data_IF_684952391342
#
_entry.id   IF_684952391342
#
_cell.length_a   1.000
_cell.length_b   1.000
_cell.length_c   1.000
_cell.angle_alpha   90.00
_cell.angle_beta   90.00
_cell.angle_gamma   90.00
#
_symmetry.space_group_name_H-M   'P 1'
#
loop_
_entity.id
_entity.type
_entity.pdbx_description
1 polymer ?
#
# COMPACT_ATOMS: atom_id res chain seq x y z
N UNK A 1 11.65 43.00 -31.37
CA UNK A 1 12.30 42.60 -30.35
C UNK A 1 11.24 42.19 -29.28
N UNK A 2 9.92 41.63 -29.83
CA UNK A 2 9.00 41.10 -29.04
C UNK A 2 8.56 39.64 -28.87
N UNK A 3 8.90 39.16 -30.18
CA UNK A 3 9.04 37.88 -30.30
C UNK A 3 10.04 36.74 -29.90
N UNK A 4 11.21 37.31 -29.52
CA UNK A 4 12.17 36.31 -28.99
C UNK A 4 11.87 35.94 -27.46
N UNK A 5 10.88 37.20 -26.70
CA UNK A 5 10.41 36.47 -25.24
C UNK A 5 9.18 35.74 -25.11
N UNK A 6 8.49 35.28 -26.05
CA UNK A 6 7.56 34.81 -26.23
C UNK A 6 7.68 33.21 -25.86
N UNK A 7 8.54 32.93 -26.78
CA UNK A 7 9.00 31.40 -26.85
C UNK A 7 9.66 31.07 -25.96
N UNK A 8 10.27 32.12 -24.68
CA UNK A 8 10.88 31.87 -23.19
C UNK A 8 9.60 31.34 -22.65
N UNK A 9 8.39 31.86 -22.83
CA UNK A 9 7.80 31.91 -21.84
C UNK A 9 6.90 30.62 -21.85
N UNK A 10 6.64 30.19 -23.25
CA UNK A 10 6.20 28.73 -23.82
C UNK A 10 6.60 27.86 -23.43
N UNK A 11 8.13 27.92 -23.23
CA UNK A 11 9.03 27.26 -22.89
C UNK A 11 8.70 26.73 -21.44
N UNK A 12 8.70 27.73 -20.64
CA UNK A 12 8.27 27.40 -18.81
C UNK A 12 7.06 27.11 -19.17
N UNK A 13 6.02 27.50 -19.91
CA UNK A 13 4.74 27.14 -19.59
C UNK A 13 4.64 25.25 -20.05
N UNK A 14 5.40 24.98 -20.81
CA UNK A 14 5.56 23.39 -21.25
C UNK A 14 6.56 22.76 -19.96
N UNK A 15 7.19 23.59 -19.68
CA UNK A 15 7.88 22.68 -18.29
C UNK A 15 7.25 22.35 -17.45
N UNK A 16 6.10 23.21 -17.05
CA UNK A 16 5.32 23.19 -15.38
C UNK A 16 4.27 21.89 -15.90
N UNK A 17 4.22 21.54 -17.40
CA UNK A 17 3.29 19.92 -16.70
C UNK A 17 3.45 19.05 -17.01
N UNK A 18 4.86 18.95 -17.26
CA UNK A 18 5.64 17.82 -17.14
C UNK A 18 6.12 16.94 -15.44
N UNK A 19 5.55 17.54 -14.32
CA UNK A 19 5.57 16.81 -12.98
C UNK A 19 4.62 16.35 -12.34
N UNK A 20 4.21 15.33 -13.00
CA UNK A 20 2.72 14.63 -12.66
C UNK A 20 3.48 13.36 -12.35
N UNK A 21 3.78 13.25 -11.26
CA UNK A 21 3.99 11.88 -10.39
C UNK A 21 2.41 11.34 -10.27
N UNK A 22 2.55 10.04 -10.46
CA UNK A 22 0.79 9.42 -10.19
C UNK A 22 1.34 9.00 -8.53
N UNK A 23 0.31 9.20 -8.09
CA UNK A 23 0.04 9.43 -6.37
C UNK A 23 -0.42 8.05 -6.42
N UNK A 24 -0.26 7.25 -5.11
CA UNK A 24 -1.10 5.59 -4.84
C UNK A 24 -1.27 5.70 -3.49
N UNK A 25 -2.97 5.68 -3.00
CA UNK A 25 -3.65 5.10 -2.09
C UNK A 25 -3.73 4.10 -1.94
N UNK A 26 -3.40 3.15 -0.92
CA UNK A 26 -3.94 1.84 -0.42
C UNK A 26 -4.82 1.53 0.79
N UNK A 27 -5.71 1.04 0.21
CA UNK A 27 -6.68 0.88 1.39
C UNK A 27 -7.36 -0.02 1.48
N UNK A 28 -7.78 -0.72 2.92
CA UNK A 28 -8.45 -2.13 2.87
C UNK A 28 -8.19 -2.03 4.25
N UNK A 29 -8.96 -4.01 4.70
CA UNK A 29 -9.05 -4.32 5.38
C UNK A 29 -8.62 -5.55 6.13
N UNK A 30 -7.47 -5.39 7.18
CA UNK A 30 -6.76 -6.10 7.74
C UNK A 30 -7.93 -7.15 8.65
N UNK A 31 -7.24 -8.42 8.62
CA UNK A 31 -8.10 -9.36 9.48
C UNK A 31 -6.87 -10.12 10.70
N UNK A 32 -6.88 -9.49 11.98
CA UNK A 32 -6.50 -10.33 12.91
C UNK A 32 -6.03 -11.71 12.78
N UNK A 33 -7.70 -12.33 12.65
CA UNK A 33 -7.56 -13.99 12.27
C UNK A 33 -6.88 -14.63 11.52
N UNK A 34 -6.74 -13.69 10.26
CA UNK A 34 -5.89 -14.02 8.74
C UNK A 34 -4.12 -14.22 9.22
N UNK A 35 -3.93 -12.78 10.09
CA UNK A 35 -2.69 -12.99 10.21
C UNK A 35 -2.22 -14.42 11.34
N UNK A 36 -3.28 -14.19 12.37
CA UNK A 36 -2.50 -15.34 13.43
C UNK A 36 -2.83 -16.51 12.51
N UNK A 37 -3.51 -17.43 11.56
CA UNK A 37 -3.96 -18.54 11.24
C UNK A 37 -2.34 -18.67 9.92
N UNK A 38 -2.15 -17.35 9.11
CA UNK A 38 -1.23 -17.60 8.39
C UNK A 38 -0.01 -17.98 9.29
N UNK A 39 0.31 -17.04 10.13
CA UNK A 39 1.35 -17.25 11.27
C UNK A 39 1.62 -18.68 11.67
N UNK A 40 0.35 -19.17 11.82
CA UNK A 40 0.55 -20.53 12.48
C UNK A 40 0.28 -21.60 11.67
N UNK A 41 -0.21 -21.42 10.49
CA UNK A 41 -0.25 -22.41 9.59
C UNK A 41 0.72 -21.99 8.70
N UNK A 42 1.27 -21.58 8.04
CA UNK A 42 2.08 -21.15 7.26
C UNK A 42 1.45 -21.08 5.43
N UNK A 43 -0.10 -21.37 5.75
CA UNK A 43 -0.81 -21.29 4.26
C UNK A 43 -0.96 -19.69 3.98
N UNK A 44 -0.42 -19.62 2.79
CA UNK A 44 -0.91 -18.01 2.36
C UNK A 44 -2.60 -17.94 2.24
N UNK A 45 -2.84 -16.89 2.67
CA UNK A 45 -4.31 -16.16 2.62
C UNK A 45 -4.32 -15.07 1.84
N UNK A 46 -5.44 -14.57 1.49
CA UNK A 46 -5.53 -13.54 0.55
C UNK A 46 -7.01 -12.56 0.77
N UNK A 47 -6.38 -10.87 1.14
CA UNK A 47 -7.36 -10.16 1.56
C UNK A 47 -7.51 -9.33 0.31
N UNK A 48 -9.11 -8.72 0.41
CA UNK A 48 -9.23 -7.68 -0.89
C UNK A 48 -8.83 -6.72 0.00
N UNK A 49 -8.28 -5.35 -1.04
CA UNK A 49 -8.07 -4.44 -0.75
C UNK A 49 -8.03 -3.16 -2.14
N UNK A 50 -8.17 -2.11 -2.12
CA UNK A 50 -8.31 -1.38 -2.93
C UNK A 50 -7.16 -0.29 -2.93
N UNK A 51 -6.60 0.15 -3.85
CA UNK A 51 -5.61 0.64 -4.80
C UNK A 51 -6.19 1.70 -5.60
N UNK A 52 -6.12 3.32 -5.28
CA UNK A 52 -6.17 4.95 -6.05
C UNK A 52 -4.93 5.19 -7.06
N UNK A 53 -5.08 5.30 -8.56
CA UNK A 53 -3.91 5.87 -8.90
C UNK A 53 -4.58 7.15 -9.71
N UNK A 54 -3.50 8.19 -8.90
CA UNK A 54 -4.05 9.43 -9.50
C UNK A 54 -3.34 10.13 -10.62
N UNK A 55 -4.78 10.34 -11.56
CA UNK A 55 -5.01 10.52 -12.80
C UNK A 55 -5.25 12.05 -13.40
N UNK A 56 -5.10 12.85 -14.84
CA UNK A 56 -4.84 14.09 -14.88
C UNK A 56 -6.03 14.84 -14.84
N UNK A 57 -7.34 13.93 -14.89
CA UNK A 57 -8.81 14.14 -15.10
C UNK A 57 -9.44 13.25 -14.92
N UNK A 58 -10.65 12.88 -14.42
CA UNK A 58 -11.57 12.53 -14.48
C UNK A 58 -12.06 11.81 -15.86
N UNK A 59 -11.93 12.44 -16.60
CA UNK A 59 -12.13 12.52 -18.02
C UNK A 59 -11.03 11.52 -18.98
N UNK A 60 -9.76 11.85 -18.48
CA UNK A 60 -8.51 11.61 -19.19
C UNK A 60 -8.43 9.50 -17.99
N UNK A 61 -9.33 9.75 -17.14
CA UNK A 61 -9.22 8.64 -16.27
C UNK A 61 -10.18 7.38 -17.49
N UNK A 62 -11.46 7.89 -17.42
CA UNK A 62 -12.33 7.22 -18.00
C UNK A 62 -11.81 6.63 -19.72
N UNK A 63 -11.07 7.48 -20.20
CA UNK A 63 -10.43 7.37 -21.53
C UNK A 63 -9.04 6.58 -21.40
N UNK A 64 -8.55 6.46 -20.33
CA UNK A 64 -7.35 5.50 -20.43
C UNK A 64 -7.54 4.32 -19.36
N UNK A 65 -8.49 3.91 -18.51
CA UNK A 65 -9.25 2.98 -17.46
C UNK A 65 -8.42 1.40 -18.51
N UNK A 66 -9.12 1.49 -19.60
CA UNK A 66 -9.39 -0.02 -20.53
C UNK A 66 -8.12 -0.30 -20.51
N UNK A 67 -6.85 0.65 -20.92
CA UNK A 67 -5.28 0.30 -21.20
C UNK A 67 -4.96 0.47 -19.77
N UNK A 68 -4.59 1.22 -18.96
CA UNK A 68 -4.04 0.90 -17.51
C UNK A 68 -4.82 -0.55 -16.77
N UNK A 69 -5.90 -1.04 -16.72
CA UNK A 69 -6.53 -2.55 -16.34
C UNK A 69 -5.45 -3.12 -17.02
N UNK A 70 -5.25 -3.52 -18.58
CA UNK A 70 -4.68 -4.08 -19.17
C UNK A 70 -3.78 -4.65 -18.34
N UNK A 71 -2.85 -3.49 -18.32
CA UNK A 71 -1.45 -3.46 -17.71
C UNK A 71 -1.74 -3.76 -15.93
N UNK A 72 -2.10 -3.43 -15.44
CA UNK A 72 -2.21 -3.55 -13.79
C UNK A 72 -2.96 -5.43 -13.71
N UNK A 73 -4.00 -5.82 -14.24
CA UNK A 73 -4.04 -6.87 -14.20
C UNK A 73 -3.11 -8.15 -14.40
N UNK A 74 -2.03 -8.23 -15.21
CA UNK A 74 -0.72 -8.32 -14.97
C UNK A 74 -0.14 -8.78 -13.64
N UNK A 75 -0.15 -7.65 -12.73
CA UNK A 75 0.52 -7.91 -11.83
C UNK A 75 0.15 -7.34 -10.32
N UNK A 76 -1.04 -7.50 -10.18
CA UNK A 76 -2.31 -8.12 -8.96
C UNK A 76 -3.13 -8.96 -9.56
N UNK A 77 -3.38 -9.43 -8.17
CA UNK A 77 -4.19 -10.72 -8.00
C UNK A 77 -5.55 -9.95 -7.95
N UNK A 78 -6.69 -11.25 -8.83
CA UNK A 78 -7.86 -10.67 -9.03
C UNK A 78 -7.87 -9.32 -9.15
N UNK A 79 -7.79 -8.98 -9.69
CA UNK A 79 -7.78 -7.00 -10.70
C UNK A 79 -9.11 -6.68 -10.92
N UNK A 80 -9.47 -5.47 -10.34
CA UNK A 80 -10.82 -4.97 -10.96
C UNK A 80 -10.80 -3.55 -10.77
N UNK A 81 -11.07 -2.63 -12.27
CA UNK A 81 -11.32 -1.87 -12.20
C UNK A 81 -12.63 -1.04 -11.66
N UNK A 82 -12.44 -0.36 -11.00
CA UNK A 82 -13.89 0.03 -10.22
C UNK A 82 -14.45 1.05 -10.58
N UNK A 83 -14.10 2.69 -10.26
CA UNK A 83 -14.67 3.73 -10.78
C UNK A 83 -13.55 4.47 -10.97
N UNK A 84 -13.51 5.66 -11.88
CA UNK A 84 -13.11 6.89 -12.08
C UNK A 84 -13.66 7.89 -11.12
N UNK A 85 -13.08 8.87 -10.12
CA UNK A 85 -13.24 10.23 -9.28
C UNK A 85 -12.50 10.63 -8.61
N UNK A 86 -13.21 12.03 -8.66
CA UNK A 86 -12.70 13.40 -8.23
C UNK A 86 -12.64 13.64 -6.63
N UNK A 87 -11.14 13.74 -6.15
CA UNK A 87 -11.64 14.15 -4.51
C UNK A 87 -9.80 14.92 -4.55
N UNK A 88 -10.61 16.10 -3.79
CA UNK A 88 -9.81 17.05 -3.54
C UNK A 88 -8.92 17.79 -4.76
N UNK A 89 -9.55 17.94 -5.56
CA UNK A 89 -9.35 18.63 -7.13
C UNK A 89 -8.52 17.51 -7.72
N UNK A 90 -7.84 16.78 -7.11
CA UNK A 90 -7.01 15.55 -7.80
C UNK A 90 -8.39 14.49 -8.64
N UNK A 91 -8.03 13.83 -9.79
CA UNK A 91 -8.82 12.57 -10.19
C UNK A 91 -8.09 11.24 -10.29
N UNK A 92 -8.81 10.05 -9.50
CA UNK A 92 -8.03 9.19 -9.48
C UNK A 92 -9.39 7.69 -10.22
N UNK A 93 -7.92 7.18 -10.52
CA UNK A 93 -8.81 5.66 -11.00
C UNK A 93 -8.79 4.83 -9.83
N UNK A 94 -9.98 4.07 -9.53
CA UNK A 94 -10.40 3.36 -8.22
C UNK A 94 -10.40 1.75 -8.71
N UNK A 95 -8.85 1.06 -7.66
CA UNK A 95 -9.38 -0.28 -8.81
C UNK A 95 -9.76 -1.33 -7.07
N UNK A 96 -10.04 -2.44 -7.49
CA UNK A 96 -9.82 -3.73 -6.40
C UNK A 96 -8.96 -4.75 -6.66
N UNK A 97 -8.10 -5.66 -5.60
CA UNK A 97 -7.07 -6.69 -5.68
C UNK A 97 -6.90 -7.58 -4.40
N UNK A 98 -6.92 -8.66 -5.09
CA UNK A 98 -6.61 -9.52 -3.41
C UNK A 98 -5.09 -9.36 -3.22
N UNK A 99 -4.99 -8.51 -2.13
CA UNK A 99 -3.22 -8.69 -1.69
C UNK A 99 -2.75 -10.15 -0.85
N UNK A 100 -1.66 -11.13 -1.05
CA UNK A 100 -1.65 -11.94 -0.17
C UNK A 100 -1.18 -11.66 1.26
N UNK A 101 -1.36 -12.79 1.92
CA UNK A 101 -1.06 -12.73 3.53
C UNK A 101 0.07 -13.63 3.48
N UNK A 102 1.53 -13.63 3.76
CA UNK A 102 2.34 -14.83 3.83
C UNK A 102 3.35 -14.45 4.89
N UNK A 103 3.98 -16.06 5.69
CA UNK A 103 4.78 -16.40 6.83
C UNK A 103 5.80 -15.60 5.72
N UNK A 104 7.00 -15.14 6.34
CA UNK A 104 8.47 -15.12 5.76
C UNK A 104 8.93 -16.32 6.97
N UNK A 105 9.52 -17.10 6.02
CA UNK A 105 10.11 -18.29 6.66
C UNK A 105 11.93 -18.17 7.11
N UNK A 106 12.32 -17.06 6.47
CA UNK A 106 14.09 -17.06 6.36
C UNK A 106 13.64 -16.10 7.94
N UNK A 107 14.66 -16.57 8.89
CA UNK A 107 14.60 -15.93 10.24
C UNK A 107 15.60 -14.68 10.76
N UNK A 108 16.68 -14.56 8.97
CA UNK A 108 17.82 -13.90 9.27
C UNK A 108 18.02 -12.40 9.40
N UNK A 109 16.33 -11.89 9.69
CA UNK A 109 16.28 -10.10 9.51
C UNK A 109 15.84 -9.57 8.65
N UNK A 110 16.44 -10.67 7.39
CA UNK A 110 16.13 -9.70 5.81
C UNK A 110 14.79 -10.51 5.85
N UNK A 111 13.68 -9.38 5.62
CA UNK A 111 12.69 -10.05 4.23
C UNK A 111 12.54 -10.49 3.35
N UNK A 112 12.55 -11.43 2.70
CA UNK A 112 12.55 -12.15 1.77
C UNK A 112 11.61 -11.62 0.65
N UNK A 113 12.20 -10.68 -0.29
CA UNK A 113 11.11 -9.94 -1.06
C UNK A 113 11.01 -11.37 -2.40
N UNK A 114 11.13 -12.71 -2.29
CA UNK A 114 11.17 -13.90 -3.47
C UNK A 114 9.68 -13.59 -3.89
N UNK A 115 8.56 -13.19 -2.51
CA UNK A 115 7.16 -13.11 -3.49
C UNK A 115 6.82 -12.98 -4.88
N UNK A 116 6.46 -13.79 -5.44
CA UNK A 116 6.00 -13.15 -7.05
C UNK A 116 4.93 -12.40 -6.89
N UNK A 117 4.57 -11.62 -5.68
CA UNK A 117 3.11 -10.96 -5.57
C UNK A 117 3.95 -9.45 -5.89
N UNK A 118 3.15 -8.37 -6.41
CA UNK A 118 3.58 -7.12 -6.56
C UNK A 118 3.80 -6.58 -5.39
N UNK A 119 3.10 -6.46 -4.36
CA UNK A 119 2.79 -6.26 -2.59
C UNK A 119 1.94 -7.19 -2.22
N UNK A 120 2.35 -7.76 -0.77
CA UNK A 120 2.14 -8.32 0.10
C UNK A 120 2.14 -7.55 1.52
N UNK A 121 0.99 -8.75 2.32
CA UNK A 121 0.85 -8.17 3.61
C UNK A 121 2.20 -9.77 4.10
N UNK A 122 3.58 -9.13 4.94
CA UNK A 122 4.56 -10.39 4.93
C UNK A 122 4.19 -10.14 6.73
N UNK A 123 4.51 -11.71 7.04
CA UNK A 123 4.48 -12.28 8.44
C UNK A 123 5.51 -12.58 9.49
N UNK A 124 6.47 -11.68 10.59
CA UNK A 124 7.26 -12.03 10.72
C UNK A 124 7.54 -12.98 12.16
N UNK A 125 7.72 -14.08 12.43
CA UNK A 125 7.56 -14.81 13.93
C UNK A 125 8.65 -14.54 14.71
N UNK A 126 7.69 -13.78 15.63
CA UNK A 126 9.55 -14.00 16.85
C UNK A 126 8.59 -14.97 18.41
N UNK A 127 9.39 -15.60 18.74
CA UNK A 127 8.77 -16.36 20.05
C UNK A 127 9.62 -14.94 20.96
N UNK A 128 9.19 -14.32 22.16
CA UNK A 128 8.88 -14.09 23.25
C UNK A 128 8.92 -14.36 24.51
N UNK A 129 9.14 -13.61 25.71
CA UNK A 129 9.45 -14.70 27.24
C UNK A 129 7.62 -14.90 27.46
N UNK A 130 6.66 -14.71 27.06
CA UNK A 130 5.17 -15.00 27.46
C UNK A 130 4.54 -15.18 26.24
N UNK A 131 5.21 -15.94 25.35
CA UNK A 131 4.51 -16.78 23.93
C UNK A 131 5.08 -16.33 22.44
N UNK A 132 3.63 -15.88 21.66
CA UNK A 132 4.61 -14.96 20.27
C UNK A 132 4.43 -13.99 19.80
N UNK A 133 4.94 -13.40 18.82
CA UNK A 133 4.97 -11.47 18.58
C UNK A 133 4.65 -12.06 17.06
N UNK A 134 3.75 -11.40 16.02
CA UNK A 134 3.89 -11.55 14.84
C UNK A 134 3.90 -10.33 14.40
N UNK A 135 5.09 -10.17 13.39
CA UNK A 135 5.22 -8.68 13.43
C UNK A 135 4.63 -8.80 11.65
N UNK A 136 4.14 -7.71 11.24
CA UNK A 136 3.34 -7.74 10.45
C UNK A 136 3.60 -6.66 9.48
N UNK A 137 4.30 -6.58 7.96
CA UNK A 137 4.95 -5.60 6.97
C UNK A 137 4.31 -5.69 5.90
N UNK A 138 3.64 -4.30 5.10
CA UNK A 138 3.42 -4.04 3.93
C UNK A 138 4.84 -4.26 3.69
N UNK A 139 4.99 -5.48 1.94
CA UNK A 139 6.15 -5.32 1.61
C UNK A 139 6.02 -5.40 0.14
N UNK A 140 6.99 -4.48 -0.56
CA UNK A 140 6.95 -4.10 -2.06
C UNK A 140 8.36 -5.30 -3.03
N UNK A 141 7.45 -5.54 -3.67
CA UNK A 141 8.46 -6.53 -4.36
C UNK A 141 9.07 -5.26 -6.02
N UNK A 142 10.39 -4.87 -5.47
CA UNK A 142 10.68 -3.62 -6.35
C UNK A 142 10.96 -4.17 -7.73
N UNK A 143 11.46 -5.26 -8.15
CA UNK A 143 11.46 -5.67 -9.56
C UNK A 143 10.60 -5.69 -10.08
N UNK A 144 9.24 -6.28 -9.64
CA UNK A 144 8.12 -6.38 -10.19
C UNK A 144 7.50 -4.76 -10.51
N UNK A 145 7.54 -4.09 -9.57
CA UNK A 145 7.34 -2.79 -9.35
C UNK A 145 7.96 -1.66 -10.39
N UNK A 146 9.78 -2.38 -10.18
CA UNK A 146 9.91 -1.57 -11.91
C UNK A 146 9.74 -2.24 -13.21
N UNK A 147 9.04 -2.89 -13.75
CA UNK A 147 8.66 -3.58 -14.55
C UNK A 147 7.23 -3.14 -14.77
N UNK A 148 6.39 -2.77 -13.79
CA UNK A 148 4.97 -2.23 -14.22
C UNK A 148 5.71 -0.93 -14.10
N UNK A 149 5.90 -0.43 -13.72
CA UNK A 149 6.71 1.66 -13.89
C UNK A 149 7.40 1.31 -15.53
N UNK A 150 7.85 0.55 -15.94
CA UNK A 150 8.30 0.63 -17.45
C UNK A 150 7.41 0.47 -18.11
N UNK A 151 6.68 -0.80 -18.07
CA UNK A 151 4.72 -0.66 -18.90
C UNK A 151 4.16 0.53 -18.87
N UNK A 152 3.91 1.36 -17.36
CA UNK A 152 3.15 2.33 -17.47
C UNK A 152 4.00 3.61 -18.20
N UNK A 153 5.11 3.81 -18.26
CA UNK A 153 5.78 4.70 -18.69
C UNK A 153 5.53 4.71 -20.18
N UNK A 154 5.96 3.46 -20.99
CA UNK A 154 5.67 3.42 -22.13
C UNK A 154 4.91 3.78 -22.72
N UNK A 155 3.36 3.32 -22.45
CA UNK A 155 2.15 3.79 -23.00
C UNK A 155 1.63 5.24 -22.47
N UNK A 156 1.86 5.54 -21.22
CA UNK A 156 1.26 6.99 -20.84
C UNK A 156 2.40 7.98 -20.46
N UNK A 157 3.69 7.75 -20.56
CA UNK A 157 4.92 8.71 -20.47
C UNK A 157 5.30 9.19 -18.84
N UNK A 158 3.90 8.47 -17.99
CA UNK A 158 3.96 8.86 -16.48
C UNK A 158 4.83 7.68 -15.31
N UNK A 159 5.25 7.93 -14.27
CA UNK A 159 5.51 6.76 -13.26
C UNK A 159 4.92 7.09 -12.13
N UNK A 160 4.51 6.16 -11.69
CA UNK A 160 3.92 5.42 -9.85
C UNK A 160 5.06 6.11 -8.82
N UNK A 161 4.99 6.92 -8.42
CA UNK A 161 5.73 7.53 -7.31
C UNK A 161 5.26 7.47 -6.10
N UNK A 162 6.29 6.53 -5.09
CA UNK A 162 5.65 6.00 -3.61
C UNK A 162 5.84 7.10 -2.37
N UNK A 163 6.72 8.43 -2.83
CA UNK A 163 6.80 9.11 -2.06
C UNK A 163 5.91 9.76 -1.52
N UNK A 164 4.77 9.98 -2.13
CA UNK A 164 3.27 10.68 -1.43
C UNK A 164 2.46 9.52 -1.51
N UNK A 165 2.61 8.21 -1.67
CA UNK A 165 1.99 7.07 -1.04
C UNK A 165 1.57 7.14 0.35
N UNK A 166 -0.37 7.07 -0.03
CA UNK A 166 -0.99 6.90 1.20
C UNK A 166 -1.99 5.59 1.75
N UNK A 167 -0.99 5.04 3.33
CA UNK A 167 -1.49 3.71 3.22
C UNK A 167 -2.50 3.95 4.46
N UNK A 168 -4.06 3.50 3.96
CA UNK A 168 -5.11 3.27 4.91
C UNK A 168 -5.64 2.34 5.06
N UNK A 169 -5.48 1.83 6.50
CA UNK A 169 -5.99 0.08 6.34
C UNK A 169 -7.05 0.01 8.14
N UNK A 170 -7.81 -0.90 7.88
CA UNK A 170 -8.65 -1.03 8.98
C UNK A 170 -8.40 -2.46 9.47
N UNK A 171 -7.90 -1.86 10.45
CA UNK A 171 -7.30 -3.18 11.30
C UNK A 171 -8.22 -4.20 12.27
N UNK A 172 -8.94 -5.10 11.99
CA UNK A 172 -10.81 -5.85 12.64
C UNK A 172 -10.05 -6.85 12.91
N UNK A 173 -10.70 -6.88 14.31
CA UNK A 173 -10.66 -8.10 15.26
C UNK A 173 -11.95 -9.23 14.75
N UNK A 174 -11.99 -9.90 14.40
CA UNK A 174 -12.47 -10.71 13.42
C UNK A 174 -12.76 -12.39 14.48
N UNK A 175 -11.95 -12.27 15.46
CA UNK A 175 -11.38 -13.30 16.15
C UNK A 175 -12.85 -13.64 17.41
N UNK A 176 -12.64 -14.43 18.09
CA UNK A 176 -13.37 -15.51 19.44
C UNK A 176 -13.28 -13.84 20.58
N UNK A 177 -11.70 -13.67 20.48
CA UNK A 177 -10.99 -13.23 21.55
C UNK A 177 -11.03 -11.86 21.63
N UNK A 178 -10.37 -11.10 22.76
CA UNK A 178 -9.31 -9.61 23.03
C UNK A 178 -8.10 -10.12 22.35
N UNK A 179 -7.57 -9.48 21.19
CA UNK A 179 -6.38 -9.44 20.58
C UNK A 179 -5.42 -7.69 21.04
N UNK A 180 -4.58 -8.53 21.53
CA UNK A 180 -3.72 -7.27 22.14
C UNK A 180 -2.45 -6.57 20.39
N UNK A 181 -2.60 -5.64 19.70
CA UNK A 181 -1.78 -5.11 19.04
C UNK A 181 -1.28 -3.96 19.07
N UNK A 182 -0.15 -3.66 18.86
CA UNK A 182 1.09 -2.79 18.79
C UNK A 182 1.03 -2.15 17.38
N UNK A 183 1.22 -0.85 17.76
CA UNK A 183 1.50 0.19 16.51
C UNK A 183 2.84 0.57 16.77
N UNK A 184 3.38 1.71 15.86
CA UNK A 184 4.61 2.08 15.60
C UNK A 184 4.48 3.47 14.26
N UNK A 185 4.93 4.28 14.43
CA UNK A 185 4.89 4.92 13.23
C UNK A 185 3.96 5.35 12.61
N UNK A 186 2.57 5.54 13.12
CA UNK A 186 1.33 5.79 12.37
C UNK A 186 0.12 6.18 13.01
N UNK A 187 -1.09 6.58 12.87
CA UNK A 187 -2.06 7.47 13.16
C UNK A 187 -3.13 6.43 13.49
N UNK A 188 -3.47 5.89 14.98
CA UNK A 188 -4.41 5.12 15.11
C UNK A 188 -5.58 5.24 15.48
N UNK A 189 -6.90 5.86 15.06
CA UNK A 189 -8.01 6.23 15.03
C UNK A 189 -7.96 7.98 15.20
N UNK A 190 -6.93 8.49 14.34
CA UNK A 190 -6.54 9.76 14.54
C UNK A 190 -5.53 10.11 15.67
N UNK A 191 -5.17 9.52 16.54
CA UNK A 191 -4.05 9.33 17.60
C UNK A 191 -2.67 8.93 17.06
N UNK A 192 -1.77 9.81 17.36
CA UNK A 192 -0.23 9.40 16.59
C UNK A 192 -0.15 8.40 17.65
N UNK A 193 0.84 7.27 17.50
CA UNK A 193 1.49 5.73 17.79
C UNK A 193 2.95 6.16 17.21
N UNK A 194 3.72 7.25 17.79
CA UNK A 194 4.65 7.79 17.64
C UNK A 194 6.00 6.43 18.16
N UNK A 195 6.07 5.77 18.92
CA UNK A 195 6.28 4.57 19.70
C UNK A 195 5.42 3.30 19.65
N UNK A 196 5.98 2.16 19.98
CA UNK A 196 4.94 0.85 20.35
C UNK A 196 3.82 1.35 21.24
N UNK A 197 2.79 1.60 20.81
CA UNK A 197 1.56 1.85 21.40
C UNK A 197 0.80 0.88 21.62
N UNK A 198 0.07 0.12 22.60
CA UNK A 198 -0.07 -1.15 22.31
C UNK A 198 -1.95 -0.89 22.57
N UNK A 199 -2.88 -1.71 21.87
CA UNK A 199 -4.23 -1.22 22.17
C UNK A 199 -5.07 -3.03 22.17
N UNK A 200 -5.96 -3.00 23.11
CA UNK A 200 -6.45 -4.04 22.91
C UNK A 200 -8.13 -4.19 22.12
N UNK A 201 -7.71 -4.46 21.60
CA UNK A 201 -9.09 -5.16 20.10
C UNK A 201 -10.36 -5.78 20.40
N UNK A 202 -11.51 -5.64 21.38
CA UNK A 202 -12.32 -6.39 21.63
C UNK A 202 -12.56 -7.24 20.34
N UNK A 203 -13.51 -8.12 20.29
CA UNK A 203 -14.10 -8.98 19.41
C UNK A 203 -14.97 -8.01 18.34
N UNK A 204 -15.12 -8.32 16.91
CA UNK A 204 -15.50 -7.38 15.78
C UNK A 204 -15.24 -5.67 16.20
N UNK A 205 -14.40 -5.63 16.95
CA UNK A 205 -13.76 -3.91 17.04
C UNK A 205 -12.68 -3.41 15.86
N UNK A 206 -12.56 -2.54 15.28
CA UNK A 206 -11.62 -2.31 14.42
C UNK A 206 -11.26 -0.81 14.94
N UNK A 207 -9.83 -1.01 14.51
CA UNK A 207 -9.06 0.65 14.80
C UNK A 207 -8.71 0.89 13.07
N UNK A 208 -8.87 2.13 12.71
CA UNK A 208 -8.60 2.93 11.80
C UNK A 208 -7.05 2.96 11.69
N UNK A 209 -6.13 2.45 10.70
CA UNK A 209 -4.80 2.69 10.78
C UNK A 209 -4.21 3.69 9.56
N UNK A 210 -3.52 4.91 9.39
CA UNK A 210 -2.80 5.33 8.89
C UNK A 210 -1.57 5.54 8.99
N UNK A 211 -0.38 5.37 8.19
CA UNK A 211 0.79 5.40 8.05
C UNK A 211 1.36 6.90 7.72
N UNK A 212 2.29 6.86 9.04
CA UNK A 212 2.79 8.26 9.14
C UNK A 212 3.74 8.78 7.55
N UNK A 213 4.76 9.96 7.98
CA UNK A 213 5.44 10.01 6.62
C UNK A 213 6.54 9.06 6.68
N UNK A 214 7.27 8.51 7.92
CA UNK A 214 8.04 7.49 8.50
C UNK A 214 7.65 6.19 7.40
N UNK A 215 6.46 5.73 7.96
CA UNK A 215 6.20 4.78 7.11
C UNK A 215 5.98 4.40 5.80
N UNK A 216 6.15 5.80 5.29
CA UNK A 216 5.68 6.13 3.44
C UNK A 216 6.92 6.11 3.27
N UNK A 217 7.84 6.77 4.01
CA UNK A 217 9.45 6.94 3.55
C UNK A 217 10.23 5.27 3.39
N UNK A 218 9.76 4.58 4.48
CA UNK A 218 10.28 3.32 4.61
C UNK A 218 9.65 2.36 3.51
N UNK A 219 8.54 2.62 3.45
CA UNK A 219 7.90 1.59 2.21
C UNK A 219 8.16 2.09 0.87
N UNK A 220 8.63 3.44 0.56
CA UNK A 220 9.33 4.32 -0.87
C UNK A 220 10.60 3.72 -0.76
N UNK A 221 11.24 3.67 0.09
CA UNK A 221 12.71 3.65 0.12
C UNK A 221 13.31 2.44 -0.03
N UNK A 222 12.82 1.82 0.79
CA UNK A 222 13.26 -0.06 1.38
C UNK A 222 12.22 -0.94 1.08
N UNK A 223 11.13 -0.87 -0.05
CA UNK A 223 10.10 -1.43 -0.06
C UNK A 223 9.24 -2.30 0.68
N UNK A 224 9.68 -1.92 2.01
CA UNK A 224 8.75 -2.68 3.56
C UNK A 224 8.11 -1.58 4.26
N UNK A 225 6.96 -1.56 4.64
CA UNK A 225 6.95 -1.00 6.35
C UNK A 225 6.46 -1.66 7.12
N UNK A 226 6.70 -1.11 8.21
CA UNK A 226 6.02 -1.97 9.51
C UNK A 226 4.62 -1.17 9.21
N UNK A 227 3.52 -1.99 9.84
CA UNK A 227 2.06 -1.61 9.98
C UNK A 227 1.64 -1.96 11.86
N UNK A 228 2.09 -3.18 11.65
CA UNK A 228 1.43 -4.08 13.55
C UNK A 228 2.35 -4.80 14.27
N UNK A 229 2.35 -5.17 15.31
CA UNK A 229 2.73 -6.44 15.47
C UNK A 229 1.32 -7.03 16.61
N UNK A 230 1.56 -8.33 16.56
CA UNK A 230 -0.11 -9.08 17.30
C UNK A 230 0.58 -9.67 17.92
N UNK A 231 0.21 -9.79 19.27
CA UNK A 231 0.80 -10.67 20.50
C UNK A 231 0.09 -11.59 20.83
N UNK A 232 0.63 -12.99 20.59
CA UNK A 232 -0.20 -14.01 21.55
C UNK A 232 0.39 -14.23 22.89
N UNK A 233 -0.44 -14.41 23.65
CA UNK A 233 -0.46 -15.02 25.06
C UNK A 233 -0.53 -16.52 25.38
#
# INVERSE_FOLDING_TARGET
MILRNFNKYLFIILAVFFLNSCKVNLDGDVYIGDIIDVAETGEKLFNPMDISFEMSSVDSCEEDKSKLSLILEKYFSNFTAKECYSEDFNAFLKTGFDIPVILDAERDGEIDYSSKDLVSLTIVSAEIESGFRYDVYLTLNRMIFNALNNEIYDEFYQKIELDDAKIELSINNDGRETESVSFASAFVNGDPAVFYSTYDIERRQKLDYIGSDVTRASFDKFGHAYIMSVNKF
#
